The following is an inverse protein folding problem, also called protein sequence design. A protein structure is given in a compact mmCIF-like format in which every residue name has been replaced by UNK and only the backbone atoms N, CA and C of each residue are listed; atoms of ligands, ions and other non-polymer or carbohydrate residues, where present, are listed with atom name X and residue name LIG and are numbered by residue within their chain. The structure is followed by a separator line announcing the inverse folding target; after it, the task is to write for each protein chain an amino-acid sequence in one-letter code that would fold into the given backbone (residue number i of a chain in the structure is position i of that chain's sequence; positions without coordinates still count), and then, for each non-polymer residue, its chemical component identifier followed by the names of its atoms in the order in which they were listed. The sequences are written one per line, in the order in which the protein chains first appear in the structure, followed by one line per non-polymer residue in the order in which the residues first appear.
data_IF_128840971157
#
_entry.id   IF_128840971157
#
_cell.length_a   1.000
_cell.length_b   1.000
_cell.length_c   1.000
_cell.angle_alpha   90.00
_cell.angle_beta   90.00
_cell.angle_gamma   90.00
#
_symmetry.space_group_name_H-M   'P 1'
#
loop_
_entity.id
_entity.type
_entity.pdbx_description
1 polymer ?
#
# COMPACT_ATOMS: atom_id res chain seq x y z
N UNK A 1 -14.26 -0.14 -6.01
CA UNK A 1 -13.30 0.24 -4.13
C UNK A 1 -13.69 -0.92 -3.51
N UNK A 2 -13.30 -1.41 -3.05
CA UNK A 2 -13.57 -2.56 -1.34
C UNK A 2 -12.69 -2.63 -0.87
N UNK A 3 -13.30 -2.43 1.15
CA UNK A 3 -12.10 -2.13 1.75
C UNK A 3 -12.85 -3.07 2.90
N UNK A 4 -11.57 -4.00 3.71
CA UNK A 4 -11.90 -4.96 4.17
C UNK A 4 -11.28 -5.08 5.46
N UNK A 5 -11.79 -4.82 6.54
CA UNK A 5 -10.91 -5.09 8.07
C UNK A 5 -11.32 -6.33 8.50
N UNK A 6 -9.88 -6.79 8.67
CA UNK A 6 -9.97 -7.98 9.83
C UNK A 6 -9.30 -8.43 10.68
N UNK A 7 -10.01 -8.99 11.61
CA UNK A 7 -9.28 -8.58 12.85
C UNK A 7 -8.59 -10.27 13.33
N UNK A 8 -7.11 -10.33 14.22
CA UNK A 8 -6.64 -11.75 14.41
C UNK A 8 -6.97 -12.79 13.25
N UNK A 9 -6.41 -12.27 12.23
CA UNK A 9 -6.53 -13.32 10.84
C UNK A 9 -5.27 -14.27 10.97
N UNK A 10 -5.37 -15.35 10.97
CA UNK A 10 -4.72 -17.06 11.08
C UNK A 10 -3.96 -16.63 9.85
N UNK A 11 -2.81 -16.31 9.44
CA UNK A 11 -2.07 -16.39 8.29
C UNK A 11 -0.75 -17.47 8.76
N UNK A 12 -1.37 -18.71 8.12
CA UNK A 12 -0.72 -19.87 8.53
C UNK A 12 -0.32 -20.78 7.37
N UNK A 13 -0.02 -20.24 6.14
CA UNK A 13 0.42 -20.67 4.84
C UNK A 13 1.72 -19.87 4.46
N UNK A 14 2.40 -19.33 5.25
CA UNK A 14 3.55 -18.97 5.00
C UNK A 14 4.70 -19.44 4.85
N UNK A 15 5.69 -19.03 3.87
CA UNK A 15 6.97 -19.67 3.49
C UNK A 15 8.20 -20.16 5.33
N UNK A 16 7.81 -19.45 5.84
CA UNK A 16 8.60 -19.25 7.23
C UNK A 16 7.70 -19.63 9.02
N UNK A 17 7.18 -18.92 9.35
CA UNK A 17 6.35 -18.88 10.27
C UNK A 17 4.87 -18.52 10.25
N UNK A 18 4.18 -18.97 10.84
CA UNK A 18 2.61 -18.54 11.02
C UNK A 18 2.77 -17.04 11.94
N UNK A 19 1.85 -15.81 10.93
CA UNK A 19 1.43 -14.95 11.79
C UNK A 19 0.03 -14.49 12.29
N UNK A 20 0.11 -13.88 13.43
CA UNK A 20 -1.86 -13.27 13.60
C UNK A 20 -1.46 -11.85 13.77
N UNK A 21 -1.62 -10.93 12.53
CA UNK A 21 -1.62 -9.58 12.71
C UNK A 21 -3.01 -9.16 14.06
N UNK A 22 -2.74 -8.45 14.89
CA UNK A 22 -4.14 -8.37 15.41
C UNK A 22 -5.07 -7.64 14.65
N UNK A 23 -4.83 -6.56 13.32
CA UNK A 23 -5.63 -6.59 12.43
C UNK A 23 -5.11 -5.93 11.34
N UNK A 24 -6.20 -6.53 10.50
CA UNK A 24 -4.90 -6.15 8.83
C UNK A 24 -6.55 -5.50 8.22
N UNK A 25 -6.29 -4.25 7.42
CA UNK A 25 -7.02 -3.45 6.62
C UNK A 25 -6.39 -3.75 4.85
N UNK A 26 -7.43 -3.80 4.44
CA UNK A 26 -7.12 -4.63 2.67
C UNK A 26 -8.46 -3.57 1.58
N UNK A 27 -7.19 -2.71 0.75
CA UNK A 27 -8.09 -1.95 0.22
C UNK A 27 -7.72 -2.34 -1.51
N UNK A 28 -8.92 -2.90 -2.27
CA UNK A 28 -9.11 -2.99 -3.71
C UNK A 28 -9.71 -2.09 -4.35
N UNK A 29 -8.59 -1.24 -4.92
CA UNK A 29 -8.69 -0.15 -5.96
C UNK A 29 -9.18 -0.60 -7.09
N UNK A 30 -10.22 -0.20 -7.31
CA UNK A 30 -11.31 -0.32 -8.85
C UNK A 30 -9.86 -0.19 -10.06
N UNK A 31 -9.79 -1.07 -10.93
CA UNK A 31 -9.16 -1.36 -12.25
C UNK A 31 -7.88 -1.70 -12.03
N UNK A 32 -7.26 -2.20 -10.54
CA UNK A 32 -6.12 -2.67 -9.98
C UNK A 32 -6.23 -4.44 -10.13
N UNK A 33 -4.95 -5.22 -10.21
CA UNK A 33 -4.89 -6.63 -9.87
C UNK A 33 -4.41 -7.14 -8.83
N UNK A 34 -3.99 -5.73 -7.91
CA UNK A 34 -3.80 -5.89 -6.35
C UNK A 34 -4.09 -5.30 -5.67
N UNK A 35 -3.64 -5.53 -4.41
CA UNK A 35 -5.02 -5.30 -2.89
C UNK A 35 -3.62 -4.72 -2.25
N UNK A 36 -3.55 -3.67 -1.59
CA UNK A 36 -3.24 -3.28 -0.55
C UNK A 36 -3.33 -3.59 0.91
N UNK A 37 -2.40 -4.05 1.57
CA UNK A 37 -2.54 -4.80 3.02
C UNK A 37 -1.98 -3.51 3.41
N UNK A 38 -2.61 -3.12 4.96
CA UNK A 38 -2.15 -2.94 5.84
C UNK A 38 -2.22 -3.38 7.27
N UNK A 39 -1.30 -3.31 8.29
CA UNK A 39 -1.15 -3.92 9.30
C UNK A 39 -1.25 -2.90 10.24
N UNK A 40 -2.14 -2.95 11.72
CA UNK A 40 -2.42 -2.52 12.81
C UNK A 40 -2.13 -3.40 13.39
N UNK A 41 -1.28 -2.86 14.97
CA UNK A 41 -0.69 -4.13 15.89
C UNK A 41 -1.00 -3.12 17.27
N UNK A 42 -2.01 -3.55 18.16
CA UNK A 42 -2.23 -2.86 19.08
C UNK A 42 -1.42 -2.92 20.13
N UNK A 43 -0.66 -2.31 21.10
CA UNK A 43 0.55 -2.68 21.99
C UNK A 43 0.11 -1.48 23.77
N UNK A 44 -0.11 -2.37 24.20
CA UNK A 44 -0.52 -1.55 25.95
C UNK A 44 0.67 -1.06 26.37
N UNK A 45 2.06 -0.63 25.68
CA UNK A 45 2.90 -0.39 26.27
C UNK A 45 3.60 0.87 25.04
N UNK A 46 4.16 1.71 26.47
CA UNK A 46 5.13 2.81 26.23
C UNK A 46 6.92 2.92 26.47
N UNK A 47 7.54 3.62 25.55
CA UNK A 47 8.84 4.32 26.20
C UNK A 47 7.93 5.51 26.46
N UNK A 48 8.34 5.82 27.67
CA UNK A 48 8.68 7.32 28.51
C UNK A 48 9.71 8.26 27.69
N UNK A 49 10.51 8.34 27.63
CA UNK A 49 12.00 8.55 26.84
C UNK A 49 12.74 9.13 27.99
N UNK A 50 12.54 8.77 29.20
CA UNK A 50 13.13 9.19 30.51
C UNK A 50 14.60 9.33 29.98
N UNK A 51 14.67 10.63 30.87
CA UNK A 51 15.84 11.29 30.75
C UNK A 51 17.13 9.94 31.13
N UNK A 52 18.21 10.40 30.08
CA UNK A 52 19.37 9.43 30.19
C UNK A 52 19.27 8.44 29.45
N UNK A 53 18.06 7.79 29.11
CA UNK A 53 17.79 6.30 28.52
C UNK A 53 18.32 6.66 27.19
N UNK A 54 18.87 5.33 26.42
CA UNK A 54 18.53 5.46 24.62
C UNK A 54 18.02 5.91 24.31
N UNK A 55 16.79 5.43 24.44
CA UNK A 55 15.27 5.79 23.48
C UNK A 55 15.23 7.49 23.77
N UNK A 56 15.55 7.84 25.12
CA UNK A 56 15.26 9.42 25.07
C UNK A 56 16.47 10.25 24.25
N UNK A 57 17.86 9.63 24.00
CA UNK A 57 18.55 9.83 23.08
C UNK A 57 18.29 9.97 21.83
N UNK A 58 17.52 9.16 21.49
CA UNK A 58 17.38 8.60 19.92
C UNK A 58 15.81 9.52 19.13
N UNK A 59 15.11 9.82 20.28
CA UNK A 59 13.88 10.01 19.96
C UNK A 59 13.36 11.36 20.64
N UNK A 60 13.27 11.37 21.84
CA UNK A 60 13.15 13.00 23.05
C UNK A 60 11.60 12.56 23.92
N UNK A 61 10.97 12.27 22.49
CA UNK A 61 9.72 12.43 22.76
C UNK A 61 9.21 10.53 23.21
N UNK A 62 8.18 10.30 24.52
CA UNK A 62 7.30 9.13 24.31
C UNK A 62 6.56 8.24 22.71
N UNK A 63 6.98 7.34 23.00
CA UNK A 63 6.52 6.76 22.05
C UNK A 63 6.31 5.00 22.11
N UNK A 64 6.39 4.26 20.81
CA UNK A 64 6.36 2.75 21.03
C UNK A 64 7.65 2.18 20.83
N UNK A 65 7.70 0.58 22.04
CA UNK A 65 8.81 0.51 21.99
C UNK A 65 9.66 -0.13 20.69
N UNK A 66 11.15 0.12 20.68
CA UNK A 66 11.77 -0.17 19.33
C UNK A 66 11.26 -1.70 18.99
N UNK A 67 11.41 -2.43 19.89
CA UNK A 67 10.71 -4.21 20.10
C UNK A 67 9.23 -3.94 19.30
N UNK A 68 8.53 -3.48 19.21
CA UNK A 68 7.13 -3.31 18.44
C UNK A 68 7.60 -2.77 17.55
N UNK A 69 8.41 -1.66 17.01
CA UNK A 69 8.76 -1.62 15.41
C UNK A 69 9.19 -2.15 14.66
N UNK A 70 10.16 -3.26 15.38
CA UNK A 70 10.84 -4.47 15.02
C UNK A 70 9.84 -5.09 14.58
N UNK A 71 8.66 -5.48 15.49
CA UNK A 71 8.07 -6.57 14.92
C UNK A 71 6.67 -6.14 13.70
N UNK A 72 6.62 -4.79 13.30
CA UNK A 72 6.02 -4.44 12.26
C UNK A 72 6.69 -4.33 11.36
N UNK A 73 8.47 -4.34 11.26
CA UNK A 73 9.34 -4.86 10.37
C UNK A 73 9.43 -6.68 10.01
N UNK A 74 9.10 -7.03 10.88
CA UNK A 74 8.69 -8.89 11.02
C UNK A 74 7.48 -8.51 9.98
N UNK A 75 6.87 -8.72 10.60
CA UNK A 75 5.44 -8.63 9.77
C UNK A 75 5.08 -8.16 8.63
N UNK A 76 5.71 -6.78 7.97
CA UNK A 76 5.78 -6.53 6.44
C UNK A 76 6.42 -7.65 5.82
N UNK A 77 7.80 -8.29 6.15
CA UNK A 77 8.33 -8.89 5.71
C UNK A 77 8.03 -10.05 5.50
N UNK A 78 7.40 -11.21 6.60
CA UNK A 78 6.47 -12.45 6.53
C UNK A 78 5.52 -12.73 5.39
N UNK A 79 4.79 -11.54 5.41
CA UNK A 79 3.02 -11.77 4.82
C UNK A 79 3.56 -11.69 3.23
N UNK A 80 3.41 -12.71 2.86
CA UNK A 80 4.07 -13.29 1.41
C UNK A 80 3.20 -13.93 0.77
N UNK A 81 2.82 -13.84 -0.92
CA UNK A 81 1.95 -14.73 -1.53
C UNK A 81 3.10 -14.87 -2.82
N UNK A 82 3.21 -16.00 -3.38
CA UNK A 82 2.81 -16.82 -4.20
C UNK A 82 2.15 -17.22 -5.65
N UNK A 83 1.93 -16.26 -6.50
CA UNK A 83 1.14 -16.81 -7.49
C UNK A 83 1.58 -17.86 -8.74
N UNK A 84 2.32 -17.34 -9.56
CA UNK A 84 3.07 -17.99 -11.06
C UNK A 84 4.76 -17.68 -11.11
N UNK A 85 5.04 -17.16 -9.95
CA UNK A 85 6.71 -16.35 -10.11
C UNK A 85 7.40 -16.47 -8.76
N UNK A 86 8.14 -15.91 -8.31
CA UNK A 86 8.84 -15.58 -7.05
C UNK A 86 7.66 -15.21 -5.92
N UNK A 87 8.07 -15.31 -4.27
CA UNK A 87 7.44 -14.47 -3.73
C UNK A 87 7.36 -13.22 -3.36
N UNK A 88 5.83 -12.88 -3.31
CA UNK A 88 5.91 -11.12 -3.21
C UNK A 88 5.17 -10.54 -2.21
N UNK A 89 5.47 -9.54 -1.30
CA UNK A 89 5.14 -9.29 0.12
C UNK A 89 3.80 -8.74 -0.49
N UNK A 90 2.65 -9.04 0.40
CA UNK A 90 1.76 -8.68 0.21
C UNK A 90 1.44 -7.27 0.87
N UNK A 91 1.93 -7.11 2.41
CA UNK A 91 1.85 -6.32 3.18
C UNK A 91 2.64 -5.00 2.97
N UNK A 92 1.92 -3.40 2.55
CA UNK A 92 2.51 -2.53 2.31
C UNK A 92 3.12 -1.18 3.38
N UNK A 93 2.33 -1.57 4.49
CA UNK A 93 2.74 -0.80 5.85
C UNK A 93 2.68 -1.82 7.07
N UNK A 94 2.52 -1.17 7.76
CA UNK A 94 2.63 -1.33 8.98
C UNK A 94 3.17 -0.51 10.68
N UNK A 95 2.00 -1.21 11.44
CA UNK A 95 1.92 0.10 12.30
C UNK A 95 1.42 -0.30 13.52
N UNK A 96 2.67 0.26 14.93
CA UNK A 96 2.05 -0.15 16.57
C UNK A 96 0.59 1.47 16.57
N UNK A 97 -0.23 0.71 17.00
CA UNK A 97 -0.88 1.84 17.85
C UNK A 97 -1.04 1.10 19.68
N UNK A 98 -0.70 2.74 20.07
CA UNK A 98 0.18 2.61 21.07
C UNK A 98 -0.76 3.29 22.15
N UNK A 99 -1.25 3.11 23.46
CA UNK A 99 -1.88 4.32 24.25
C UNK A 99 -1.62 5.66 24.75
N UNK A 100 -1.33 6.45 23.87
CA UNK A 100 -0.99 7.72 24.41
C UNK A 100 -1.75 8.92 23.11
N UNK A 101 -2.25 10.11 24.92
CA UNK A 101 -2.67 11.29 24.72
C UNK A 101 -2.49 12.03 23.50
N UNK A 102 -1.39 12.45 23.88
CA UNK A 102 -0.79 13.85 23.13
C UNK A 102 -0.81 13.90 21.63
N UNK A 103 -1.38 13.64 20.61
CA UNK A 103 -1.40 13.48 19.32
C UNK A 103 -0.39 14.37 18.67
N UNK A 104 -0.15 15.83 19.16
CA UNK A 104 0.33 16.94 18.51
C UNK A 104 1.49 17.17 18.81
N UNK A 105 1.83 16.98 19.98
CA UNK A 105 3.49 16.70 19.97
C UNK A 105 4.03 15.70 19.38
N UNK A 106 3.38 14.59 19.42
CA UNK A 106 3.54 13.09 19.09
C UNK A 106 4.00 13.50 17.13
N UNK A 107 3.37 14.01 16.64
CA UNK A 107 3.95 14.60 15.41
C UNK A 107 4.69 15.11 14.72
N UNK A 108 5.90 15.23 15.84
CA UNK A 108 7.26 15.77 16.20
C UNK A 108 8.30 14.31 16.28
N UNK A 109 7.51 13.25 16.41
CA UNK A 109 8.00 12.38 16.82
C UNK A 109 8.59 11.23 15.28
N UNK A 110 10.10 10.80 15.79
CA UNK A 110 10.60 10.38 14.60
C UNK A 110 9.83 9.06 14.21
N UNK A 111 8.92 8.26 14.92
CA UNK A 111 8.73 7.26 14.66
C UNK A 111 7.10 7.70 13.64
N UNK A 112 6.77 8.81 14.05
CA UNK A 112 5.18 9.03 12.98
C UNK A 112 5.70 9.41 12.09
N UNK A 113 6.91 10.18 11.45
CA UNK A 113 7.12 10.91 10.52
C UNK A 113 8.32 9.40 9.60
N UNK A 114 8.71 8.50 10.17
CA UNK A 114 8.73 7.17 9.46
C UNK A 114 7.77 6.43 8.63
N UNK A 115 6.21 7.10 8.75
CA UNK A 115 5.14 6.25 8.51
C UNK A 115 5.66 6.65 7.21
N UNK A 116 5.50 8.30 6.62
CA UNK A 116 5.40 8.86 5.44
C UNK A 116 7.10 8.18 4.22
N UNK A 117 7.97 7.81 5.09
CA UNK A 117 9.36 7.74 4.78
C UNK A 117 9.00 6.24 4.18
N UNK A 118 8.95 4.79 5.51
CA UNK A 118 9.31 3.84 4.87
C UNK A 118 8.01 3.00 4.97
N UNK A 119 6.81 3.26 5.37
CA UNK A 119 5.39 3.01 5.80
C UNK A 119 5.67 1.63 6.90
N UNK A 120 6.38 2.36 7.84
CA UNK A 120 6.48 1.71 9.07
C UNK A 120 6.71 3.12 10.01
N UNK A 121 6.13 2.59 11.32
CA UNK A 121 6.01 3.82 12.37
C UNK A 121 4.80 3.31 13.67
N UNK A 122 4.54 3.96 14.53
CA UNK A 122 3.63 4.38 15.62
C UNK A 122 2.69 5.46 15.37
N UNK A 123 1.54 5.13 15.88
CA UNK A 123 0.39 5.90 15.69
C UNK A 123 -0.22 5.74 17.84
N UNK A 124 -0.12 6.81 18.28
CA UNK A 124 -1.18 7.14 19.37
C UNK A 124 -2.36 6.74 19.43
N UNK A 125 -3.59 5.61 20.12
CA UNK A 125 -4.64 5.58 19.89
C UNK A 125 -5.23 5.32 21.65
N UNK A 126 -5.79 6.21 21.60
CA UNK A 126 -7.30 5.67 22.69
C UNK A 126 -8.55 6.21 22.25
N UNK A 127 -9.74 6.22 22.86
CA UNK A 127 -10.49 6.89 23.04
C UNK A 127 -10.97 8.40 22.55
N UNK A 128 -10.01 9.00 23.20
CA UNK A 128 -9.82 10.18 23.14
C UNK A 128 -8.47 11.10 22.19
N UNK A 129 -8.26 10.03 21.61
CA UNK A 129 -6.97 10.63 20.65
C UNK A 129 -6.56 9.15 19.53
N UNK A 130 -8.02 9.76 18.39
CA UNK A 130 -8.02 8.79 17.51
C UNK A 130 -7.40 9.93 16.23
N UNK A 131 -7.33 10.87 16.54
CA UNK A 131 -6.70 11.74 15.07
C UNK A 131 -5.74 11.60 14.36
N UNK A 132 -4.75 10.89 14.00
CA UNK A 132 -3.81 10.48 13.61
C UNK A 132 -3.92 9.47 12.41
N UNK A 133 -4.80 8.33 13.83
CA UNK A 133 -5.16 7.12 12.91
C UNK A 133 -5.72 7.40 11.74
N UNK A 134 -7.51 7.79 12.05
CA UNK A 134 -8.29 8.68 11.57
C UNK A 134 -7.71 9.22 10.02
N UNK A 135 -6.67 10.43 10.32
CA UNK A 135 -6.24 10.95 8.90
C UNK A 135 -5.27 9.64 8.51
N UNK A 136 -4.70 8.77 9.10
CA UNK A 136 -4.02 7.39 8.11
C UNK A 136 -4.95 6.94 7.33
N UNK A 137 -5.90 6.29 7.96
CA UNK A 137 -6.59 5.82 7.55
C UNK A 137 -7.39 6.56 6.22
N UNK A 138 -8.35 7.84 6.32
CA UNK A 138 -8.51 8.35 5.66
C UNK A 138 -7.42 8.67 4.05
N UNK A 139 -6.29 8.81 4.58
CA UNK A 139 -5.56 8.63 3.29
C UNK A 139 -5.29 7.68 2.61
N UNK A 140 -5.18 7.07 3.05
CA UNK A 140 -4.82 5.44 2.34
C UNK A 140 -6.10 4.77 1.65
N UNK A 141 -7.49 4.85 1.88
CA UNK A 141 -8.49 4.95 1.47
C UNK A 141 -8.51 6.11 -0.24
N UNK A 142 -7.89 7.41 0.16
CA UNK A 142 -8.40 8.62 -1.03
C UNK A 142 -7.34 8.33 -1.64
N UNK A 143 -6.36 7.85 -1.18
CA UNK A 143 -4.98 8.20 -2.26
C UNK A 143 -4.89 6.88 -3.46
N UNK A 144 -5.31 7.86 -5.26
CA UNK A 144 -4.75 6.47 -5.35
C UNK A 144 -3.39 5.90 -5.59
N UNK A 145 -3.57 4.70 -6.67
CA UNK A 145 -2.61 3.81 -6.30
C UNK A 145 -0.90 4.08 -7.15
N UNK A 146 -0.97 4.95 -7.35
CA UNK A 146 0.24 5.40 -8.21
C UNK A 146 0.89 6.35 -7.11
N UNK A 147 0.51 7.02 -6.17
CA UNK A 147 0.75 8.06 -5.22
C UNK A 147 1.08 7.28 -3.75
N UNK A 148 0.70 6.06 -3.63
CA UNK A 148 0.85 5.33 -2.42
C UNK A 148 2.43 4.61 -3.00
N UNK A 149 2.32 4.12 -3.99
CA UNK A 149 3.75 3.48 -4.68
C UNK A 149 4.96 4.11 -4.41
N UNK A 150 4.55 5.88 -4.84
CA UNK A 150 5.94 6.75 -4.72
C UNK A 150 6.12 6.80 -3.41
N UNK A 151 5.28 6.76 -2.12
CA UNK A 151 5.32 6.92 -0.77
C UNK A 151 6.40 5.43 0.17
N UNK A 152 7.00 5.80 0.51
CA UNK A 152 7.83 4.52 0.93
C UNK A 152 8.74 3.80 0.45
N UNK A 153 9.50 2.45 0.62
CA UNK A 153 10.00 1.59 -0.05
C UNK A 153 9.53 0.75 -0.50
N UNK A 154 9.95 0.87 -1.70
CA UNK A 154 9.14 -0.15 -2.81
C UNK A 154 10.28 -1.45 -2.90
N UNK A 155 10.44 -2.48 -2.29
CA UNK A 155 11.46 -4.02 -3.12
C UNK A 155 11.86 -3.73 -3.83
N UNK A 156 13.42 -3.82 -4.11
CA UNK A 156 13.58 -3.95 -5.71
C UNK A 156 13.27 -5.41 -6.40
N UNK A 157 13.19 -5.15 -8.02
CA UNK A 157 13.22 -6.11 -8.24
C UNK A 157 11.43 -6.89 -8.15
N UNK A 158 10.95 -6.14 -7.37
CA UNK A 158 9.26 -6.65 -7.55
C UNK A 158 8.45 -6.19 -8.36
N UNK A 159 7.07 -6.49 -8.50
CA UNK A 159 6.24 -6.63 -9.96
C UNK A 159 5.49 -4.74 -9.68
N UNK A 160 5.74 -4.30 -8.24
CA UNK A 160 5.26 -2.97 -8.34
C UNK A 160 6.30 -2.30 -8.42
N UNK A 161 7.78 -2.22 -8.34
CA UNK A 161 8.63 -1.55 -8.80
C UNK A 161 9.14 -1.37 -10.39
N UNK A 162 8.70 -2.73 -11.07
CA UNK A 162 8.26 -3.01 -12.17
C UNK A 162 7.14 -1.84 -12.63
N UNK A 163 6.13 -1.91 -12.15
CA UNK A 163 5.03 -1.07 -12.68
C UNK A 163 4.91 0.59 -12.36
N UNK A 164 5.91 0.81 -10.98
CA UNK A 164 6.13 1.96 -11.01
C UNK A 164 7.15 2.65 -11.53
N UNK A 165 8.32 1.98 -12.39
CA UNK A 165 9.05 2.14 -13.42
C UNK A 165 8.04 2.91 -14.70
N UNK A 166 7.27 2.24 -14.68
CA UNK A 166 6.41 2.62 -16.38
C UNK A 166 5.67 3.72 -15.80
N UNK A 167 6.60 5.11 -16.69
CA UNK A 167 5.58 6.56 -16.39
C UNK A 167 4.51 6.57 -17.42
N UNK A 168 4.17 5.68 -17.67
CA UNK A 168 3.16 5.61 -18.97
C UNK A 168 2.51 4.52 -19.38
N UNK A 169 1.31 4.30 -18.45
CA UNK A 169 0.83 3.11 -19.80
C UNK A 169 -0.45 3.35 -20.88
N UNK A 170 -0.40 2.93 -21.66
CA UNK A 170 -0.53 2.46 -23.14
C UNK A 170 -1.82 0.96 -23.05
N UNK A 171 -2.82 1.99 -23.54
CA UNK A 171 -4.04 0.95 -24.26
C UNK A 171 -3.81 0.53 -25.25
N UNK A 172 -3.44 -0.70 -25.98
CA UNK A 172 -3.31 -1.46 -27.16
C UNK A 172 -4.87 -2.23 -27.87
N UNK A 173 -4.67 -1.60 -28.54
CA UNK A 173 -6.32 -2.11 -29.28
C UNK A 173 -5.89 -2.50 -30.58
N UNK A 174 -6.26 -3.56 -30.91
CA UNK A 174 -6.43 -4.41 -32.48
C UNK A 174 -7.26 -3.81 -32.94
N UNK A 175 -7.95 -3.32 -34.37
CA UNK A 175 -8.51 -2.64 -35.37
C UNK A 175 -8.57 -4.00 -36.10
N UNK A 176 -9.84 -4.97 -36.56
CA UNK A 176 -10.24 -5.91 -37.62
C UNK A 176 -9.75 -5.56 -39.10
N UNK A 177 -10.55 -4.06 -39.06
CA UNK A 177 -10.64 -4.18 -40.52
C UNK A 177 -10.16 -2.38 -40.63
N UNK A 178 -8.77 -2.20 -42.10
CA UNK A 178 -8.11 -0.94 -41.99
C UNK A 178 -9.58 0.13 -42.14
N UNK A 179 -10.09 0.09 -42.82
CA UNK A 179 -11.31 1.51 -43.22
C UNK A 179 -12.18 1.75 -41.42
N UNK A 180 -11.78 0.20 -40.46
CA UNK A 180 -12.47 1.06 -39.17
C UNK A 180 -10.88 1.74 -38.82
N UNK A 181 -9.56 1.39 -38.78
CA UNK A 181 -8.43 1.80 -38.34
C UNK A 181 -8.26 3.16 -38.57
N UNK A 182 -8.58 3.45 -40.08
CA UNK A 182 -8.30 4.91 -40.53
C UNK A 182 -9.95 5.84 -40.21
N UNK A 183 -11.02 5.44 -39.85
CA UNK A 183 -11.82 5.85 -39.43
C UNK A 183 -11.61 6.68 -37.68
N UNK A 184 -11.20 5.62 -36.85
CA UNK A 184 -10.11 5.39 -35.42
C UNK A 184 -9.35 7.10 -35.46
N UNK A 185 -8.36 6.87 -36.17
CA UNK A 185 -7.34 7.67 -36.74
C UNK A 185 -8.05 8.99 -36.90
N UNK A 186 -8.85 8.98 -37.92
CA UNK A 186 -9.48 10.23 -38.65
C UNK A 186 -10.11 11.11 -37.26
N UNK A 187 -11.22 10.50 -36.68
CA UNK A 187 -11.88 10.92 -35.61
C UNK A 187 -11.66 11.16 -33.57
N UNK A 188 -10.18 10.49 -33.78
CA UNK A 188 -9.23 10.60 -32.86
C UNK A 188 -10.65 9.77 -31.30
N UNK A 189 -11.13 8.68 -31.82
CA UNK A 189 -11.80 7.85 -31.09
C UNK A 189 -11.58 6.32 -31.03
N UNK A 190 -11.41 5.51 -29.99
CA UNK A 190 -11.94 3.86 -29.73
C UNK A 190 -12.79 3.46 -28.78
N UNK A 191 -13.31 2.57 -29.21
CA UNK A 191 -14.44 1.84 -28.43
C UNK A 191 -14.09 0.21 -28.54
N UNK A 192 -14.46 -0.25 -27.43
CA UNK A 192 -14.45 -1.67 -26.75
C UNK A 192 -14.97 -2.03 -25.47
N UNK A 193 -15.95 -3.16 -25.52
CA UNK A 193 -17.09 -3.16 -24.70
C UNK A 193 -15.82 -3.61 -23.36
N UNK A 194 -16.65 -3.03 -22.09
CA UNK A 194 -15.67 -3.01 -21.36
C UNK A 194 -15.31 -4.32 -20.47
N UNK A 195 -15.89 -5.66 -21.24
CA UNK A 195 -15.78 -7.25 -20.86
C UNK A 195 -14.59 -7.18 -21.43
N UNK A 196 -13.96 -6.60 -22.24
CA UNK A 196 -13.11 -7.05 -22.96
C UNK A 196 -11.87 -5.86 -22.45
N UNK A 197 -11.89 -5.40 -21.57
CA UNK A 197 -10.54 -4.73 -21.20
C UNK A 197 -10.09 -5.25 -20.09
N UNK A 198 -8.76 -5.59 -19.92
CA UNK A 198 -8.01 -6.04 -19.02
C UNK A 198 -8.21 -5.18 -17.19
N UNK A 199 -8.04 -5.28 -16.76
CA UNK A 199 -7.86 -4.81 -15.77
C UNK A 199 -6.81 -3.81 -15.50
N UNK A 200 -6.88 -2.61 -14.84
CA UNK A 200 -5.52 -1.43 -15.12
C UNK A 200 -5.58 -0.18 -16.37
N UNK A 201 -6.60 -0.44 -17.40
CA UNK A 201 -7.13 -0.05 -18.52
C UNK A 201 -7.80 1.71 -17.99
N UNK A 202 -8.13 1.99 -16.92
CA UNK A 202 -8.83 3.10 -16.77
C UNK A 202 -7.25 4.10 -16.53
N UNK A 203 -6.03 3.33 -16.52
CA UNK A 203 -4.86 3.83 -15.98
C UNK A 203 -3.97 4.92 -16.87
N UNK A 204 -4.49 4.07 -18.66
CA UNK A 204 -3.94 4.36 -19.56
C UNK A 204 -4.32 5.73 -20.08
N UNK A 205 -2.82 6.05 -19.90
CA UNK A 205 -2.93 7.92 -20.64
C UNK A 205 -2.52 7.81 -22.27
N UNK A 206 -2.29 6.68 -22.41
CA UNK A 206 -2.86 6.74 -24.42
C UNK A 206 -3.30 5.80 -24.98
N UNK A 207 -3.61 5.78 -26.16
CA UNK A 207 -4.33 4.42 -26.94
C UNK A 207 -3.61 4.27 -27.91
N UNK A 208 -3.17 3.03 -28.49
CA UNK A 208 -1.75 2.31 -29.59
C UNK A 208 -2.96 1.78 -29.93
N UNK A 209 -3.29 1.86 -31.81
CA UNK A 209 -4.23 1.27 -32.36
C UNK A 209 -3.01 0.30 -33.33
N UNK A 210 -3.44 -0.45 -33.44
CA UNK A 210 -3.07 -1.46 -34.67
C UNK A 210 -3.68 -2.59 -35.82
N UNK A 211 -3.47 -2.30 -36.73
CA UNK A 211 -4.58 -2.93 -37.68
C UNK A 211 -4.19 -4.59 -37.62
N UNK A 212 -5.43 -5.31 -37.52
CA UNK A 212 -4.78 -6.79 -37.55
C UNK A 212 -4.39 -7.58 -39.29
N UNK A 213 -3.18 -7.82 -39.42
CA UNK A 213 -1.95 -8.14 -40.40
C UNK A 213 -3.00 -9.27 -40.97
N UNK A 214 -3.22 -9.42 -42.63
CA UNK A 214 -3.74 -10.27 -43.25
C UNK A 214 -5.27 -10.64 -43.06
N UNK A 215 -6.46 -9.97 -43.66
CA UNK A 215 -7.47 -10.32 -43.79
C UNK A 215 -7.59 -10.40 -45.48
#
# INVERSE_FOLDING_TARGET
EKIILTYQKYEGKLPTIPQIPDTMLLIEKKGKDYTYNYIFDAKYRIDFAMEGSSYHRNYQLPGPTEEDINTMHRYRDSLVVRHQGPYERTAFGAYVLFPWWDEDSYQEHKLYKSINEVNIGGLPFLPNATRLVEQLIERLIEKNPEELQKEGILPRGTIEEWQSSLEEKVLVGMVPREENYQAHLQHRFYHIPVKRLNKGWQEAKYVALYPKKGA
#
